data_IF_632684077566
#
_entry.id   IF_632684077566
#
_cell.length_a   1.000
_cell.length_b   1.000
_cell.length_c   1.000
_cell.angle_alpha   90.00
_cell.angle_beta   90.00
_cell.angle_gamma   90.00
#
_symmetry.space_group_name_H-M   'P 1'
#
loop_
_entity.id
_entity.type
_entity.pdbx_description
1 polymer ?
#
# COMPACT_ATOMS: atom_id res chain seq x y z
N UNK A 1 -41.07 -26.30 -35.88
CA UNK A 1 -39.72 -26.16 -36.00
C UNK A 1 -39.55 -24.66 -36.11
N UNK A 2 -38.45 -24.54 -35.13
CA UNK A 2 -38.33 -22.78 -34.82
C UNK A 2 -36.57 -23.00 -33.57
N UNK A 3 -35.80 -22.44 -34.56
CA UNK A 3 -34.22 -22.41 -34.15
C UNK A 3 -34.20 -20.80 -33.79
N UNK A 4 -33.92 -20.62 -32.18
CA UNK A 4 -33.63 -19.89 -31.81
C UNK A 4 -33.48 -20.09 -30.04
N UNK A 5 -32.35 -19.50 -29.42
CA UNK A 5 -31.24 -18.89 -28.67
C UNK A 5 -29.97 -19.17 -28.68
N UNK A 6 -29.24 -19.04 -28.97
CA UNK A 6 -27.08 -18.92 -28.42
C UNK A 6 -27.46 -17.35 -28.17
N UNK A 7 -27.25 -17.39 -27.10
CA UNK A 7 -27.06 -15.80 -26.08
C UNK A 7 -25.33 -16.26 -25.73
N UNK A 8 -24.98 -14.46 -26.44
CA UNK A 8 -23.62 -14.74 -26.40
C UNK A 8 -23.23 -13.56 -25.34
N UNK A 9 -22.85 -14.04 -24.43
CA UNK A 9 -22.30 -13.33 -23.58
C UNK A 9 -21.12 -12.30 -23.74
N UNK A 10 -21.28 -11.03 -23.73
CA UNK A 10 -20.85 -10.15 -23.99
C UNK A 10 -19.84 -9.61 -22.81
N UNK A 11 -18.56 -9.72 -23.57
CA UNK A 11 -17.03 -9.12 -22.72
C UNK A 11 -17.70 -8.01 -22.47
N UNK A 12 -17.09 -7.51 -20.95
CA UNK A 12 -17.10 -6.05 -20.53
C UNK A 12 -16.40 -4.79 -21.44
N UNK A 13 -17.16 -3.79 -21.86
CA UNK A 13 -16.74 -2.90 -22.51
C UNK A 13 -15.32 -2.10 -21.91
N UNK A 14 -14.54 -2.06 -22.70
CA UNK A 14 -13.09 -0.96 -22.11
C UNK A 14 -13.85 0.20 -21.51
N UNK A 15 -12.97 0.09 -19.87
CA UNK A 15 -13.33 1.30 -19.00
C UNK A 15 -12.89 2.98 -19.92
N UNK A 16 -13.72 3.77 -20.36
CA UNK A 16 -13.24 4.97 -21.18
C UNK A 16 -13.61 6.05 -20.00
N UNK A 17 -12.06 6.55 -20.20
CA UNK A 17 -12.00 7.89 -19.66
C UNK A 17 -12.49 7.93 -17.92
N UNK A 18 -11.49 7.34 -17.22
CA UNK A 18 -11.74 8.01 -16.01
C UNK A 18 -11.20 9.32 -15.83
N UNK A 19 -11.79 10.37 -15.14
CA UNK A 19 -11.88 11.61 -14.96
C UNK A 19 -10.96 11.52 -14.02
N UNK A 20 -10.03 13.15 -14.14
CA UNK A 20 -8.79 13.40 -12.86
C UNK A 20 -9.45 13.60 -11.59
N UNK A 21 -9.22 12.23 -10.57
CA UNK A 21 -8.95 12.55 -9.76
C UNK A 21 -9.09 14.23 -9.17
N UNK A 22 -10.33 14.48 -8.37
CA UNK A 22 -10.45 15.60 -7.53
C UNK A 22 -9.58 15.95 -7.02
N UNK A 23 -8.40 16.60 -6.25
CA UNK A 23 -7.31 16.66 -5.57
C UNK A 23 -7.75 16.23 -3.98
N UNK A 24 -7.45 14.99 -3.72
CA UNK A 24 -7.42 14.73 -2.81
C UNK A 24 -7.83 15.85 -0.97
N UNK A 25 -6.73 16.90 -1.63
CA UNK A 25 -7.24 18.14 -0.88
C UNK A 25 -8.42 18.51 -1.03
N UNK A 26 -9.27 18.77 -1.71
CA UNK A 26 -10.16 19.65 -2.07
C UNK A 26 -11.12 18.56 -1.22
N UNK A 27 -11.34 17.16 -1.31
CA UNK A 27 -12.14 16.74 -0.36
C UNK A 27 -11.97 16.92 0.52
N UNK A 28 -10.77 17.00 1.25
CA UNK A 28 -10.42 17.22 2.78
C UNK A 28 -11.50 19.16 2.82
N UNK A 29 -10.92 20.20 2.84
CA UNK A 29 -11.88 21.24 2.23
C UNK A 29 -13.08 21.28 2.59
N UNK A 30 -14.20 20.40 2.28
CA UNK A 30 -15.48 20.42 1.92
C UNK A 30 -16.02 20.00 3.11
N UNK A 31 -15.21 18.81 4.29
CA UNK A 31 -15.81 18.19 4.84
C UNK A 31 -15.29 17.81 6.49
N UNK A 32 -14.86 18.92 6.64
CA UNK A 32 -13.46 19.24 8.09
C UNK A 32 -14.54 18.85 9.35
N UNK A 33 -15.63 18.81 8.94
CA UNK A 33 -16.48 18.72 10.87
C UNK A 33 -16.46 17.23 11.01
N UNK A 34 -16.67 16.18 10.27
CA UNK A 34 -17.22 14.58 10.78
C UNK A 34 -16.70 13.94 9.71
N UNK A 35 -15.48 14.00 9.21
CA UNK A 35 -14.99 13.02 8.48
C UNK A 35 -14.44 11.76 9.45
N UNK A 36 -15.48 10.83 9.64
CA UNK A 36 -15.05 9.61 10.57
C UNK A 36 -14.23 8.54 10.03
N UNK A 37 -14.27 8.64 8.58
CA UNK A 37 -13.59 7.68 7.16
C UNK A 37 -13.24 8.59 6.51
N UNK A 38 -11.88 8.09 5.70
CA UNK A 38 -10.91 8.49 5.01
C UNK A 38 -10.66 7.59 3.94
N UNK A 39 -10.70 7.81 2.36
CA UNK A 39 -10.43 7.08 1.37
C UNK A 39 -9.11 7.65 0.77
N UNK A 40 -8.19 7.50 0.54
CA UNK A 40 -7.01 7.84 -0.06
C UNK A 40 -6.14 7.34 -0.99
N UNK A 41 -6.60 7.19 -2.08
CA UNK A 41 -5.53 6.73 -3.39
C UNK A 41 -4.69 7.55 -4.02
N UNK A 42 -3.58 6.51 -3.95
CA UNK A 42 -2.10 7.20 -4.45
C UNK A 42 -1.47 6.46 -5.68
N UNK A 43 -1.82 7.42 -6.37
CA UNK A 43 -0.89 7.01 -7.67
C UNK A 43 0.32 7.48 -8.44
N UNK A 44 0.50 8.85 -7.48
CA UNK A 44 1.79 9.54 -7.88
C UNK A 44 1.93 10.22 -6.22
N UNK A 45 3.64 10.46 -6.16
CA UNK A 45 3.81 10.76 -5.21
C UNK A 45 3.62 12.17 -4.59
N UNK A 46 3.65 12.97 -5.66
CA UNK A 46 3.50 14.60 -5.97
C UNK A 46 2.04 15.12 -4.95
N UNK A 47 1.24 14.13 -5.02
CA UNK A 47 -0.02 14.62 -4.36
C UNK A 47 -0.33 14.05 -2.78
N UNK A 48 0.67 13.62 -2.08
CA UNK A 48 1.08 13.01 -0.87
C UNK A 48 0.95 13.84 0.13
N UNK A 49 2.00 14.82 -0.40
CA UNK A 49 2.45 15.50 1.02
C UNK A 49 1.44 16.38 1.81
N UNK A 50 0.93 16.97 0.58
CA UNK A 50 -0.26 18.00 0.95
C UNK A 50 -1.37 17.62 1.95
N UNK A 51 -1.56 16.27 1.42
CA UNK A 51 -2.60 15.31 1.62
C UNK A 51 -2.32 14.83 3.58
N UNK A 52 -0.69 14.75 3.62
CA UNK A 52 -0.37 13.91 5.21
C UNK A 52 -0.50 15.09 5.82
N UNK A 53 -0.49 16.31 5.37
CA UNK A 53 -0.12 17.37 6.14
C UNK A 53 -1.54 17.82 7.08
N UNK A 54 -2.25 17.85 5.66
CA UNK A 54 -3.98 18.06 6.36
C UNK A 54 -4.66 16.73 7.06
N UNK A 55 -4.16 15.63 6.99
CA UNK A 55 -4.61 14.43 7.45
C UNK A 55 -4.49 14.42 9.36
N UNK A 56 -3.22 14.94 9.48
CA UNK A 56 -3.31 15.44 11.13
C UNK A 56 -4.10 16.31 11.83
N UNK A 57 -4.60 17.07 11.15
CA UNK A 57 -5.79 18.01 11.52
C UNK A 57 -7.34 17.27 11.75
N UNK A 58 -7.42 16.61 11.13
CA UNK A 58 -8.76 15.48 11.02
C UNK A 58 -9.07 14.22 12.53
N UNK A 59 -9.87 13.93 12.62
CA UNK A 59 -10.59 12.78 14.00
C UNK A 59 -10.56 12.14 12.88
N UNK A 60 -9.87 11.56 12.18
CA UNK A 60 -10.11 10.30 11.35
C UNK A 60 -10.28 9.23 12.44
N UNK A 61 -11.17 8.16 12.25
CA UNK A 61 -11.47 6.69 12.68
C UNK A 61 -11.01 5.40 12.01
N UNK A 62 -11.59 5.94 10.49
CA UNK A 62 -11.14 4.95 9.57
C UNK A 62 -10.32 5.39 8.14
N UNK A 63 -9.48 4.70 8.13
CA UNK A 63 -8.28 4.81 6.89
C UNK A 63 -8.41 3.90 6.01
N UNK A 64 -8.60 4.04 5.00
CA UNK A 64 -8.38 3.17 3.90
C UNK A 64 -7.29 3.89 2.65
N UNK A 65 -6.27 3.31 2.68
CA UNK A 65 -5.15 3.76 1.57
C UNK A 65 -5.19 2.68 0.83
N UNK A 66 -5.10 3.28 -0.57
CA UNK A 66 -5.01 2.59 -1.55
C UNK A 66 -3.82 3.22 -2.52
N UNK A 67 -2.89 2.29 -2.32
CA UNK A 67 -1.63 2.75 -3.36
C UNK A 67 -1.52 2.22 -4.63
N UNK A 68 -1.31 2.54 -5.63
CA UNK A 68 -1.09 2.25 -7.19
C UNK A 68 -0.01 2.25 -7.77
N UNK A 69 0.89 1.99 -8.05
CA UNK A 69 2.06 1.70 -8.77
C UNK A 69 1.96 1.69 -10.13
N UNK A 70 2.33 3.23 -10.76
CA UNK A 70 2.05 2.87 -12.03
C UNK A 70 3.41 2.63 -13.06
N UNK A 71 4.53 2.97 -12.19
CA UNK A 71 5.83 2.60 -13.07
C UNK A 71 6.57 1.96 -11.84
N UNK A 72 7.46 0.59 -12.34
CA UNK A 72 8.66 0.07 -11.75
C UNK A 72 9.96 0.79 -11.61
N UNK A 73 9.75 2.62 -11.27
CA UNK A 73 10.70 3.25 -10.69
C UNK A 73 11.34 3.29 -9.27
N UNK A 74 12.36 2.86 -8.98
CA UNK A 74 13.11 2.92 -7.79
C UNK A 74 12.94 4.76 -7.16
N UNK A 75 12.92 5.05 -7.69
CA UNK A 75 13.00 6.95 -7.56
C UNK A 75 10.87 7.14 -6.88
N UNK A 76 10.65 6.77 -7.66
CA UNK A 76 9.58 6.97 -6.81
C UNK A 76 8.91 5.87 -5.93
N UNK A 77 9.42 5.12 -5.76
CA UNK A 77 9.31 3.83 -4.84
C UNK A 77 10.33 4.59 -3.17
N UNK A 78 10.90 5.21 -3.68
CA UNK A 78 12.05 5.60 -2.90
C UNK A 78 11.25 7.54 -1.97
N UNK A 79 10.74 7.85 -2.85
CA UNK A 79 9.81 9.12 -2.67
C UNK A 79 8.78 8.92 -1.86
N UNK A 80 7.79 7.39 -2.24
CA UNK A 80 6.97 7.14 -1.28
C UNK A 80 6.94 6.65 -0.11
N UNK A 81 8.24 5.89 0.22
CA UNK A 81 8.98 5.21 1.23
C UNK A 81 9.15 6.77 2.25
N UNK A 82 9.78 7.92 1.74
CA UNK A 82 10.29 8.92 2.23
C UNK A 82 9.01 9.50 2.77
N UNK A 83 7.69 9.89 2.07
CA UNK A 83 6.62 10.64 2.32
C UNK A 83 5.59 9.83 3.41
N UNK A 84 5.67 8.61 3.12
CA UNK A 84 5.02 7.23 3.83
C UNK A 84 6.00 7.68 6.23
N UNK A 85 7.19 7.89 5.81
CA UNK A 85 7.42 8.03 7.01
C UNK A 85 7.40 9.85 7.82
N UNK A 86 6.64 10.63 6.52
CA UNK A 86 6.46 12.04 7.38
C UNK A 86 4.78 11.68 7.62
N UNK A 87 3.81 10.53 6.99
CA UNK A 87 2.82 10.35 7.84
C UNK A 87 2.78 9.97 9.25
N UNK A 88 2.28 10.69 9.77
CA UNK A 88 2.20 10.91 11.42
C UNK A 88 0.68 9.82 11.72
N UNK A 89 0.27 8.83 11.06
CA UNK A 89 -0.98 7.68 12.07
C UNK A 89 -1.17 8.14 13.13
N UNK A 90 -0.06 7.70 13.91
CA UNK A 90 0.06 7.83 15.66
C UNK A 90 -0.91 9.19 16.48
N UNK A 91 -0.66 10.27 15.68
CA UNK A 91 -1.67 11.37 16.35
C UNK A 91 -3.15 10.97 15.80
N UNK A 92 -3.45 10.02 15.11
CA UNK A 92 -4.79 9.94 14.29
C UNK A 92 -5.49 9.12 15.44
N UNK A 93 -6.46 9.08 16.28
CA UNK A 93 -7.63 7.96 16.50
C UNK A 93 -8.23 7.00 15.87
N UNK A 94 -7.36 6.28 15.14
CA UNK A 94 -7.80 5.55 14.43
C UNK A 94 -8.45 4.06 14.49
N UNK A 95 -9.37 3.76 14.91
CA UNK A 95 -10.14 2.48 15.30
C UNK A 95 -10.14 1.00 13.93
N UNK A 96 -9.95 1.66 12.91
CA UNK A 96 -9.56 0.80 11.38
C UNK A 96 -8.79 1.30 10.70
N UNK A 97 -8.28 0.62 10.43
CA UNK A 97 -7.28 0.85 8.93
C UNK A 97 -7.31 0.00 8.16
N UNK A 98 -6.83 0.39 6.45
CA UNK A 98 -6.27 -1.18 5.83
C UNK A 98 -5.55 -0.03 4.62
N UNK A 99 -4.69 -1.03 4.06
CA UNK A 99 -3.67 -0.68 2.78
C UNK A 99 -4.13 -1.98 2.08
N UNK A 100 -4.57 -0.88 0.55
CA UNK A 100 -4.27 -2.08 -0.41
C UNK A 100 -3.10 -1.36 -1.41
N UNK A 101 -2.04 -2.40 -1.25
CA UNK A 101 -0.61 -2.16 -2.21
C UNK A 101 -0.51 -2.99 -3.84
N UNK A 102 -0.71 -2.77 -4.57
CA UNK A 102 -0.54 -2.49 -5.89
C UNK A 102 0.41 -2.54 -6.82
N UNK A 103 1.03 -3.74 -7.08
CA UNK A 103 2.36 -3.45 -8.25
C UNK A 103 2.41 -4.59 -9.17
N UNK A 104 2.23 -4.22 -10.30
CA UNK A 104 2.57 -5.17 -11.39
C UNK A 104 4.07 -5.35 -11.78
N UNK A 105 4.66 -5.47 -10.96
CA UNK A 105 6.59 -5.27 -10.93
C UNK A 105 6.33 -6.53 -12.07
N UNK A 106 7.73 -6.48 -13.37
CA UNK A 106 8.06 -7.54 -13.81
C UNK A 106 9.46 -8.10 -13.30
N UNK A 107 9.61 -7.88 -12.29
CA UNK A 107 11.06 -8.84 -11.65
C UNK A 107 10.72 -8.51 -9.74
N UNK A 108 11.41 -8.97 -8.82
CA UNK A 108 11.64 -8.93 -7.64
C UNK A 108 12.30 -7.63 -6.89
N UNK A 109 13.11 -7.05 -7.91
CA UNK A 109 14.16 -6.13 -7.40
C UNK A 109 14.10 -5.34 -6.32
N UNK A 110 13.03 -4.25 -6.24
CA UNK A 110 12.10 -3.37 -5.51
C UNK A 110 11.33 -3.64 -4.77
N UNK A 111 10.62 -5.10 -4.28
CA UNK A 111 9.56 -5.68 -3.64
C UNK A 111 10.34 -5.09 -1.74
N UNK A 112 11.38 -5.66 -1.87
CA UNK A 112 12.19 -5.14 -0.26
C UNK A 112 11.71 -3.50 -0.08
N UNK A 113 11.70 -2.67 -0.86
CA UNK A 113 11.60 -1.52 -0.46
C UNK A 113 9.81 -1.25 -0.51
N UNK A 114 9.15 -1.85 -1.36
CA UNK A 114 7.57 -2.44 -1.35
C UNK A 114 7.04 -2.79 0.04
N UNK A 115 7.39 -3.89 0.87
CA UNK A 115 7.55 -4.08 2.04
C UNK A 115 7.65 -3.13 2.77
N UNK A 116 9.21 -2.38 2.52
CA UNK A 116 9.38 -1.29 3.80
C UNK A 116 8.44 -0.22 4.01
N UNK A 117 7.94 0.11 3.13
CA UNK A 117 7.10 1.35 2.43
C UNK A 117 5.53 0.79 3.43
N UNK A 118 5.06 -0.67 3.42
CA UNK A 118 4.22 -1.14 4.58
C UNK A 118 4.59 -1.15 5.49
N UNK A 119 5.40 -1.61 5.87
CA UNK A 119 5.74 -2.18 7.29
C UNK A 119 6.28 -0.75 8.17
N UNK A 120 6.44 0.20 7.13
CA UNK A 120 6.53 1.49 7.72
C UNK A 120 5.51 2.66 8.03
N UNK A 121 4.02 2.11 7.46
CA UNK A 121 2.71 2.39 7.85
C UNK A 121 2.26 2.07 9.05
N UNK A 122 2.75 0.66 9.01
CA UNK A 122 2.03 -0.10 10.13
C UNK A 122 2.42 -0.01 11.60
N UNK A 123 3.95 0.04 11.30
CA UNK A 123 4.96 0.98 12.63
C UNK A 123 4.18 2.09 13.25
N UNK A 124 3.13 2.90 12.53
CA UNK A 124 3.04 4.07 13.20
C UNK A 124 1.25 4.04 13.49
N UNK A 125 1.14 3.16 13.60
CA UNK A 125 -0.71 2.92 14.13
C UNK A 125 -0.62 2.47 15.76
N UNK A 126 -1.36 3.25 16.11
CA UNK A 126 -1.55 2.94 17.63
C UNK A 126 -2.40 1.44 18.28
N UNK A 127 -1.87 0.86 18.12
CA UNK A 127 -2.81 -0.73 18.16
C UNK A 127 -3.41 -0.51 19.35
N UNK A 128 -3.41 0.44 20.38
CA UNK A 128 -4.41 0.15 21.73
C UNK A 128 -5.27 0.50 21.05
N UNK A 129 -5.61 1.14 20.34
CA UNK A 129 -6.70 1.70 19.30
C UNK A 129 -7.66 1.36 18.63
N UNK A 130 -6.66 0.68 17.51
CA UNK A 130 -6.94 -0.19 16.03
C UNK A 130 -7.56 -1.36 16.41
N UNK A 131 -8.48 -1.40 15.99
CA UNK A 131 -9.50 -2.66 16.58
C UNK A 131 -9.45 -3.60 15.33
N UNK A 132 -9.34 -2.68 14.25
CA UNK A 132 -9.10 -3.79 12.86
C UNK A 132 -8.62 -3.02 11.80
N UNK A 133 -7.05 -4.03 11.35
CA UNK A 133 -6.23 -3.80 10.43
C UNK A 133 -6.47 -4.93 9.02
N UNK A 134 -6.04 -4.36 7.90
CA UNK A 134 -6.31 -5.16 6.42
C UNK A 134 -5.15 -4.59 5.97
N UNK A 135 -4.53 -5.81 4.92
CA UNK A 135 -3.51 -5.34 4.19
C UNK A 135 -3.77 -6.45 2.95
N UNK A 136 -3.70 -5.92 1.91
CA UNK A 136 -3.93 -6.47 0.88
C UNK A 136 -3.31 -6.01 -0.03
N UNK A 137 -1.91 -6.80 -0.30
CA UNK A 137 -1.01 -6.85 -1.43
C UNK A 137 -0.80 -7.74 -2.24
N UNK A 138 -1.07 -6.69 -3.79
CA UNK A 138 -0.82 -7.24 -4.82
C UNK A 138 0.42 -6.88 -5.73
N UNK A 139 1.35 -7.53 -5.45
CA UNK A 139 2.88 -7.94 -5.87
C UNK A 139 2.80 -8.98 -6.56
N UNK A 140 4.03 -8.82 -7.17
CA UNK A 140 4.46 -9.94 -8.48
C UNK A 140 5.72 -10.29 -7.63
N UNK A 141 6.07 -11.90 -8.05
CA UNK A 141 7.52 -11.88 -7.84
C UNK A 141 8.09 -11.97 -6.20
N UNK A 142 6.66 -12.20 -4.99
CA UNK A 142 7.44 -12.11 -3.95
C UNK A 142 7.86 -12.97 -3.57
N UNK A 143 8.84 -12.94 -3.11
CA UNK A 143 9.49 -14.16 -2.47
C UNK A 143 9.41 -14.61 -0.65
N UNK A 144 10.24 -15.31 -0.10
CA UNK A 144 10.06 -15.46 1.67
C UNK A 144 10.96 -14.49 2.14
N UNK A 145 10.29 -12.85 1.52
CA UNK A 145 10.96 -11.80 2.55
C UNK A 145 10.51 -11.73 3.83
N UNK A 146 12.28 -11.32 4.80
CA UNK A 146 11.84 -11.47 5.90
C UNK A 146 11.09 -10.46 6.70
N UNK A 147 10.61 -9.55 5.87
CA UNK A 147 9.60 -8.50 6.03
C UNK A 147 8.44 -9.23 6.26
N UNK A 148 7.71 -10.12 5.45
CA UNK A 148 6.36 -10.44 5.72
C UNK A 148 5.70 -11.18 6.96
N UNK A 149 7.38 -12.37 7.45
CA UNK A 149 7.01 -12.44 8.90
C UNK A 149 6.89 -11.17 9.72
N UNK A 150 7.88 -9.89 9.42
CA UNK A 150 7.58 -8.89 10.42
C UNK A 150 6.02 -8.98 10.63
N UNK A 151 5.42 -8.85 9.36
CA UNK A 151 4.10 -8.30 8.84
C UNK A 151 2.66 -9.13 9.86
N UNK A 152 3.50 -10.57 9.31
CA UNK A 152 2.26 -11.41 10.18
C UNK A 152 2.28 -11.75 11.65
N UNK A 153 3.34 -11.28 12.33
CA UNK A 153 3.54 -10.70 13.70
C UNK A 153 2.47 -9.89 14.00
N UNK A 154 2.67 -8.84 13.00
CA UNK A 154 1.62 -7.89 13.59
C UNK A 154 -0.10 -8.40 14.17
N UNK A 155 -1.71 -7.86 14.12
CA UNK A 155 -2.54 -7.64 14.37
C UNK A 155 -3.31 -7.38 12.42
N UNK A 156 -2.76 -7.61 11.90
CA UNK A 156 -3.52 -7.72 11.02
C UNK A 156 -4.01 -8.53 9.79
N UNK A 157 -4.80 -8.37 9.37
CA UNK A 157 -5.54 -9.51 8.27
C UNK A 157 -4.88 -9.34 6.73
N UNK A 158 -4.10 -10.10 6.28
CA UNK A 158 -3.18 -10.16 5.53
C UNK A 158 -3.35 -10.86 4.27
N UNK A 159 -3.92 -10.33 3.30
CA UNK A 159 -3.96 -10.96 2.14
C UNK A 159 -3.26 -10.94 0.78
N UNK A 160 -2.75 -11.87 0.23
CA UNK A 160 -1.05 -11.73 -0.73
C UNK A 160 -2.13 -12.20 -1.97
N UNK A 161 -1.70 -11.53 -3.05
CA UNK A 161 -1.84 -11.78 -4.67
C UNK A 161 -1.14 -11.68 -5.37
N UNK A 162 -1.08 -11.88 -6.08
CA UNK A 162 0.03 -11.62 -7.71
C UNK A 162 0.62 -13.09 -8.44
N UNK A 163 1.56 -12.81 -9.15
CA UNK A 163 2.73 -13.70 -9.87
C UNK A 163 3.15 -14.48 -9.05
N UNK A 164 3.95 -15.73 -8.97
CA UNK A 164 4.55 -16.32 -8.02
C UNK A 164 6.16 -16.08 -8.98
N UNK A 165 7.04 -16.28 -7.93
CA UNK A 165 8.60 -16.48 -9.03
C UNK A 165 8.76 -17.97 -9.20
N UNK A 166 9.14 -18.14 -10.69
CA UNK A 166 9.41 -19.20 -10.99
C UNK A 166 10.52 -19.95 -10.22
N UNK A 167 10.45 -21.34 -10.15
CA UNK A 167 11.20 -22.12 -9.26
C UNK A 167 13.17 -22.19 -9.43
N UNK A 168 13.08 -21.27 -10.35
CA UNK A 168 14.06 -21.21 -11.19
C UNK A 168 15.09 -20.00 -11.20
N UNK A 169 14.16 -18.49 -10.53
CA UNK A 169 14.84 -17.30 -10.52
C UNK A 169 15.52 -17.02 -9.12
N UNK A 170 15.15 -18.06 -7.91
CA UNK A 170 15.92 -18.05 -6.87
C UNK A 170 17.23 -18.17 -6.25
N UNK A 171 17.91 -17.47 -7.51
CA UNK A 171 19.62 -17.32 -7.18
C UNK A 171 20.29 -15.95 -7.05
N UNK A 172 19.38 -14.85 -7.43
CA UNK A 172 20.12 -13.51 -6.70
C UNK A 172 19.79 -12.95 -5.72
N UNK A 173 19.80 -13.88 -4.63
CA UNK A 173 19.25 -12.53 -3.84
C UNK A 173 19.80 -12.43 -2.34
N UNK A 174 21.54 -12.21 -2.55
CA UNK A 174 22.51 -11.53 -1.89
C UNK A 174 22.93 -10.62 -1.40
N UNK A 175 22.67 -9.47 -2.23
CA UNK A 175 23.28 -8.23 -2.53
C UNK A 175 22.48 -7.17 -1.86
N UNK A 176 21.18 -7.41 -1.59
CA UNK A 176 20.52 -5.81 -1.49
C UNK A 176 20.38 -5.88 0.25
N UNK A 177 20.69 -6.90 0.88
CA UNK A 177 20.29 -6.56 2.56
C UNK A 177 21.14 -5.99 3.62
N UNK A 178 22.41 -5.64 2.66
CA UNK A 178 23.10 -4.23 3.32
C UNK A 178 22.94 -2.91 3.60
N UNK A 179 22.90 -2.83 2.69
CA UNK A 179 21.67 -1.32 2.55
C UNK A 179 20.64 -1.00 3.65
N UNK A 180 20.54 -1.87 3.99
CA UNK A 180 18.49 -1.63 4.69
C UNK A 180 18.64 -1.54 6.23
N UNK A 181 20.25 -2.45 6.57
CA UNK A 181 20.46 -2.72 8.15
C UNK A 181 20.74 -1.24 7.97
N UNK A 182 21.03 -0.06 8.08
CA UNK A 182 21.79 1.31 8.29
C UNK A 182 20.79 2.18 8.35
N UNK A 183 19.09 1.82 8.06
CA UNK A 183 18.06 2.72 8.19
C UNK A 183 17.09 2.39 9.52
N UNK A 184 17.76 1.36 10.35
CA UNK A 184 16.99 0.42 11.17
C UNK A 184 17.82 0.29 12.28
N UNK A 185 17.96 0.85 13.71
CA UNK A 185 18.72 0.23 14.88
C UNK A 185 18.42 -0.96 15.52
N UNK A 186 17.05 -1.38 15.35
CA UNK A 186 16.44 -2.30 15.83
C UNK A 186 15.90 -3.63 15.20
N UNK A 187 17.44 -3.79 14.20
CA UNK A 187 17.22 -4.74 12.97
C UNK A 187 18.78 -5.30 13.68
N UNK A 188 19.57 -4.28 14.38
CA UNK A 188 20.91 -4.61 14.81
C UNK A 188 20.74 -5.53 15.89
N UNK A 189 19.70 -5.50 16.75
CA UNK A 189 19.84 -6.11 17.91
C UNK A 189 19.21 -7.95 18.03
N UNK A 190 18.99 -8.74 17.01
CA UNK A 190 19.09 -10.11 16.74
C UNK A 190 20.21 -10.45 15.80
N UNK A 191 21.40 -10.87 16.72
CA UNK A 191 21.85 -11.48 17.58
C UNK A 191 22.99 -10.95 18.52
#
# INVERSE_FOLDING_TARGET
MALSHLSVLHAPEPYKNAEPCKNAADLMEQNCASLAKLTLTIRSTNDLQQVFAKMSQLHLRELHLIIEEAVDDQHELMRLYQLIKLCNLLSLPLESFSITYHADNEDDLHNSVRLMAVVGLLNQLNWNLCKSATLNLHINYLHDDPRLELIEELPVVLNIEGKRPSEEDVYADQVQLKMLELSFSYLKGII
#
